data_IF_484047021050
#
_entry.id   IF_484047021050
#
_cell.length_a   1.000
_cell.length_b   1.000
_cell.length_c   1.000
_cell.angle_alpha   90.00
_cell.angle_beta   90.00
_cell.angle_gamma   90.00
#
_symmetry.space_group_name_H-M   'P 1'
#
loop_
_entity.id
_entity.type
_entity.pdbx_description
1 polymer ?
#
# COMPACT_ATOMS: atom_id res chain seq x y z
N UNK A 1 -1.11 -17.51 -12.46
CA UNK A 1 -2.61 -18.10 -11.52
C UNK A 1 -2.36 -16.75 -10.62
N UNK A 2 -3.64 -16.45 -10.08
CA UNK A 2 -3.85 -15.07 -9.39
C UNK A 2 -4.00 -15.26 -8.17
N UNK A 3 -3.80 -14.89 -6.99
CA UNK A 3 -2.96 -15.21 -5.49
C UNK A 3 -3.22 -14.23 -4.88
N UNK A 4 -4.25 -14.15 -3.49
CA UNK A 4 -4.30 -13.02 -2.50
C UNK A 4 -4.01 -13.83 -1.08
N UNK A 5 -3.15 -12.75 -0.78
CA UNK A 5 -2.37 -13.01 0.65
C UNK A 5 -2.89 -11.66 1.52
N UNK A 6 -3.56 -11.88 2.60
CA UNK A 6 -3.71 -11.23 3.39
C UNK A 6 -3.02 -11.11 4.43
N UNK A 7 -2.55 -9.95 5.10
CA UNK A 7 -1.34 -9.71 6.02
C UNK A 7 -1.25 -8.30 6.20
N UNK A 8 -0.08 -8.21 6.98
CA UNK A 8 0.18 -6.49 7.73
C UNK A 8 1.10 -5.91 6.84
N UNK A 9 1.02 -4.87 7.79
CA UNK A 9 2.04 -3.84 7.05
C UNK A 9 4.11 -4.48 7.05
N UNK A 10 4.19 -5.66 7.99
CA UNK A 10 5.34 -6.14 7.82
C UNK A 10 5.89 -6.76 6.44
N UNK A 11 5.04 -7.07 6.03
CA UNK A 11 4.98 -8.05 4.66
C UNK A 11 6.06 -7.33 3.49
N UNK A 12 7.13 -7.78 3.28
CA UNK A 12 7.89 -7.04 2.18
C UNK A 12 7.39 -6.73 1.03
N UNK A 13 6.43 -7.47 0.67
CA UNK A 13 5.78 -7.41 -0.76
C UNK A 13 5.00 -5.97 -0.63
N UNK A 14 4.04 -6.29 0.57
CA UNK A 14 3.39 -4.44 1.23
C UNK A 14 4.45 -3.70 0.74
N UNK A 15 5.86 -3.87 1.91
CA UNK A 15 6.26 -2.64 1.55
C UNK A 15 7.22 -2.14 0.58
N UNK A 16 7.61 -3.27 -0.51
CA UNK A 16 7.63 -2.76 -2.14
C UNK A 16 6.64 -2.15 -2.86
N UNK A 17 5.59 -2.60 -2.92
CA UNK A 17 4.65 -2.26 -3.47
C UNK A 17 3.87 -0.71 -3.27
N UNK A 18 4.16 -0.47 -2.03
CA UNK A 18 3.96 0.65 -1.36
C UNK A 18 5.00 1.76 -1.63
N UNK A 19 6.29 1.52 -1.79
CA UNK A 19 6.88 2.33 -2.07
C UNK A 19 6.79 2.90 -3.87
N UNK A 20 6.42 1.65 -4.17
CA UNK A 20 6.25 2.37 -6.21
C UNK A 20 4.61 3.06 -5.98
N UNK A 21 3.96 3.23 -5.36
CA UNK A 21 2.92 4.08 -5.10
C UNK A 21 3.25 5.45 -4.74
N UNK A 22 4.61 5.25 -3.45
CA UNK A 22 4.57 6.83 -2.95
C UNK A 22 6.03 7.26 -4.32
N UNK A 23 6.53 6.72 -5.07
CA UNK A 23 7.32 6.65 -6.37
C UNK A 23 6.33 7.79 -7.23
N UNK A 24 5.40 7.35 -7.62
CA UNK A 24 4.28 7.64 -8.43
C UNK A 24 3.95 8.68 -7.55
N UNK A 25 3.79 9.02 -6.89
CA UNK A 25 2.79 9.77 -6.21
C UNK A 25 3.81 11.32 -6.01
N UNK A 26 5.15 11.28 -5.83
CA UNK A 26 6.21 11.96 -5.81
C UNK A 26 6.28 12.94 -7.51
N UNK A 27 6.45 11.99 -8.64
CA UNK A 27 5.90 12.69 -9.55
C UNK A 27 5.11 13.51 -9.75
N UNK A 28 3.98 13.50 -8.81
CA UNK A 28 2.75 13.93 -9.45
C UNK A 28 2.18 15.32 -8.40
N UNK A 29 3.00 15.10 -7.15
CA UNK A 29 2.74 15.72 -6.38
C UNK A 29 3.99 17.28 -6.07
N UNK A 30 4.99 16.93 -6.56
CA UNK A 30 6.55 17.76 -7.53
C UNK A 30 7.23 18.16 -5.99
N UNK A 31 7.66 19.18 -5.98
CA UNK A 31 8.67 19.20 -4.94
C UNK A 31 8.32 19.13 -3.14
N UNK A 32 6.87 19.00 -3.35
CA UNK A 32 6.73 19.13 -1.38
C UNK A 32 7.04 17.19 -0.91
N UNK A 33 7.67 16.50 -1.38
CA UNK A 33 7.78 15.31 -1.18
C UNK A 33 8.60 14.98 -0.06
N UNK A 34 9.54 15.96 0.93
CA UNK A 34 10.18 16.01 1.81
C UNK A 34 8.95 15.73 3.22
N UNK A 35 8.01 16.38 2.82
CA UNK A 35 7.01 16.68 4.15
C UNK A 35 5.83 15.88 4.07
N UNK A 36 5.75 14.65 3.18
CA UNK A 36 4.85 14.08 2.95
C UNK A 36 5.63 12.34 3.97
N UNK A 37 6.71 12.10 3.80
CA UNK A 37 7.42 11.26 4.00
C UNK A 37 7.41 10.50 6.11
N UNK A 38 7.26 11.96 6.51
CA UNK A 38 6.55 11.68 8.24
C UNK A 38 5.42 10.96 8.19
N UNK A 39 4.29 10.92 7.35
CA UNK A 39 2.54 10.79 7.49
C UNK A 39 2.76 9.24 7.09
N UNK A 40 3.76 9.33 6.20
CA UNK A 40 4.05 7.49 5.12
C UNK A 40 4.00 6.42 6.18
N UNK A 41 4.15 6.78 7.29
CA UNK A 41 4.65 5.17 8.65
C UNK A 41 3.28 4.01 8.11
N UNK A 42 3.25 3.65 7.47
CA UNK A 42 2.58 2.12 7.39
C UNK A 42 2.83 1.27 8.67
N UNK A 43 3.33 1.66 9.31
CA UNK A 43 3.99 1.13 10.67
C UNK A 43 2.50 0.19 11.56
N UNK A 44 1.50 0.63 10.73
CA UNK A 44 0.11 0.50 12.09
C UNK A 44 -1.01 -0.30 11.24
N UNK A 45 -0.46 -0.76 9.77
CA UNK A 45 -2.01 -0.90 9.21
C UNK A 45 -1.74 -2.66 9.66
N UNK A 46 -2.89 -3.20 10.26
CA UNK A 46 -3.03 -4.61 10.74
C UNK A 46 -3.16 -5.24 9.50
N UNK A 47 -4.46 -4.37 9.00
CA UNK A 47 -5.17 -5.29 7.72
C UNK A 47 -4.62 -4.84 6.40
N UNK A 48 -3.61 -5.69 5.64
CA UNK A 48 -3.15 -5.61 4.46
C UNK A 48 -3.62 -6.63 3.20
N UNK A 49 -3.48 -6.34 2.56
CA UNK A 49 -3.36 -7.47 1.31
C UNK A 49 -2.40 -7.67 0.08
N UNK A 50 -1.97 -8.23 -0.56
CA UNK A 50 -1.28 -8.26 -1.67
C UNK A 50 -1.75 -9.30 -2.53
N UNK A 51 -1.91 -8.57 -3.81
CA UNK A 51 -2.19 -9.47 -5.21
C UNK A 51 -1.14 -9.98 -5.24
N UNK A 52 -0.81 -11.60 -5.82
CA UNK A 52 0.16 -11.93 -6.74
C UNK A 52 -0.18 -12.37 -7.78
N UNK A 53 0.62 -12.28 -8.89
CA UNK A 53 0.46 -12.63 -10.32
C UNK A 53 1.48 -13.70 -10.35
N UNK A 54 1.14 -15.38 -10.64
CA UNK A 54 2.15 -16.59 -9.68
C UNK A 54 2.81 -16.52 -8.55
N UNK A 55 4.10 -15.74 -8.40
CA UNK A 55 5.07 -15.50 -7.40
C UNK A 55 5.62 -14.16 -7.56
N UNK A 56 4.25 -13.06 -8.50
CA UNK A 56 5.10 -11.76 -8.68
C UNK A 56 3.98 -11.07 -7.56
N UNK A 57 4.32 -10.10 -6.96
CA UNK A 57 3.45 -9.05 -6.57
C UNK A 57 3.07 -8.10 -7.37
N UNK A 58 2.10 -7.86 -7.20
CA UNK A 58 1.39 -7.02 -8.65
C UNK A 58 0.14 -5.89 -8.00
N UNK A 59 -0.04 -6.44 -6.86
CA UNK A 59 -1.42 -5.28 -6.60
C UNK A 59 -0.88 -5.18 -4.99
N UNK A 60 -1.52 -4.25 -3.94
CA UNK A 60 -1.88 -4.40 -2.59
C UNK A 60 -2.80 -2.76 -2.14
N UNK A 61 -3.07 -3.13 -0.66
CA UNK A 61 -4.04 -2.73 -0.53
C UNK A 61 -4.20 -2.61 1.03
N UNK A 62 -4.89 -1.45 2.13
CA UNK A 62 -5.05 -1.80 3.07
C UNK A 62 -6.34 -1.01 3.86
N UNK A 63 -6.78 -1.12 4.87
CA UNK A 63 -7.81 -1.08 5.38
C UNK A 63 -7.35 -0.69 6.68
N UNK A 64 -8.13 0.34 7.50
CA UNK A 64 -8.15 0.47 9.08
C UNK A 64 -9.49 0.78 9.84
N UNK A 65 -10.18 0.69 10.95
CA UNK A 65 -11.60 1.07 11.22
C UNK A 65 -11.57 2.78 11.34
N UNK A 66 -12.09 3.52 10.55
CA UNK A 66 -12.60 5.00 10.89
C UNK A 66 -14.02 5.19 11.86
N UNK A 67 -14.30 4.64 12.20
CA UNK A 67 -15.44 4.40 13.17
C UNK A 67 -16.08 3.30 13.53
N UNK A 68 -17.25 3.27 14.37
CA UNK A 68 -17.55 1.80 14.75
C UNK A 68 -18.39 1.30 13.34
N UNK A 69 -18.73 1.42 12.17
CA UNK A 69 -19.48 1.54 11.03
C UNK A 69 -18.92 1.70 9.62
N UNK A 70 -17.51 2.84 9.68
CA UNK A 70 -17.06 2.86 8.58
C UNK A 70 -15.53 2.69 8.31
N UNK A 71 -14.67 2.22 7.35
CA UNK A 71 -13.54 1.91 7.27
C UNK A 71 -12.94 2.70 6.06
N UNK A 72 -11.22 2.81 6.85
CA UNK A 72 -10.66 3.87 5.29
C UNK A 72 -9.94 2.87 4.78
N UNK A 73 -10.27 3.21 3.42
CA UNK A 73 -9.26 2.41 2.26
C UNK A 73 -7.45 2.91 1.86
N UNK A 74 -6.74 2.96 2.43
CA UNK A 74 -5.50 3.35 1.89
C UNK A 74 -4.37 2.13 1.16
N UNK A 75 -3.15 2.94 0.49
CA UNK A 75 -2.73 2.35 -0.04
C UNK A 75 -2.97 1.61 -1.08
N UNK A 76 -3.74 1.33 -2.05
CA UNK A 76 -4.36 0.87 -3.49
C UNK A 76 -3.20 1.26 -3.94
N UNK A 77 -2.61 0.10 -4.57
CA UNK A 77 -1.70 0.43 -5.96
C UNK A 77 -2.00 -0.86 -6.52
N UNK A 78 -2.03 -0.71 -7.99
CA UNK A 78 -1.53 -1.66 -8.83
C UNK A 78 -0.56 -1.68 -9.54
N UNK A 79 0.58 -2.04 -9.72
CA UNK A 79 1.63 -2.11 -10.97
C UNK A 79 1.01 -1.93 -12.05
N UNK A 80 1.40 -0.82 -13.19
CA UNK A 80 1.12 -0.52 -14.24
C UNK A 80 2.05 -1.49 -14.81
N UNK A 81 1.36 -2.34 -15.79
CA UNK A 81 1.87 -3.66 -16.63
C UNK A 81 2.08 -3.03 -17.73
#
# INVERSE_FOLDING_TARGET
>A
MINIKRTDSNNPDFIALVKELDAYLKVIDGEEHAFYKQFNNIDVLKHTVVLYSNTIPVACGAFKPFDEKNIEIKRMYTEPG
#
